data_IF_702824313613
#
_entry.id   IF_702824313613
#
_cell.length_a   1.000
_cell.length_b   1.000
_cell.length_c   1.000
_cell.angle_alpha   90.00
_cell.angle_beta   90.00
_cell.angle_gamma   90.00
#
_symmetry.space_group_name_H-M   'P 1'
#
loop_
_entity.id
_entity.type
_entity.pdbx_description
1 polymer ?
#
# COMPACT_ATOMS: atom_id res chain seq x y z
N UNK A 1 -6.16 27.74 -21.70
CA UNK A 1 -7.12 27.24 -20.85
C UNK A 1 -7.05 25.79 -21.14
N UNK A 2 -6.23 24.58 -20.32
CA UNK A 2 -5.78 23.48 -20.57
C UNK A 2 -6.48 22.68 -21.47
N UNK A 3 -6.51 21.69 -22.46
CA UNK A 3 -6.92 20.52 -22.86
C UNK A 3 -7.80 19.47 -21.57
N UNK A 4 -7.38 19.63 -20.39
CA UNK A 4 -6.98 18.59 -20.01
C UNK A 4 -8.77 18.29 -18.97
N UNK A 5 -9.26 19.37 -18.30
CA UNK A 5 -10.45 19.67 -17.97
C UNK A 5 -11.92 18.99 -18.60
N UNK A 6 -11.29 18.42 -20.22
CA UNK A 6 -12.74 17.95 -20.62
C UNK A 6 -12.34 16.33 -20.93
N UNK A 7 -11.92 15.66 -20.44
CA UNK A 7 -11.26 14.21 -20.64
C UNK A 7 -12.65 13.40 -20.35
N UNK A 8 -13.43 12.65 -20.71
CA UNK A 8 -14.08 11.98 -20.56
C UNK A 8 -13.68 11.09 -19.70
N UNK A 9 -14.80 10.55 -18.44
CA UNK A 9 -14.64 9.30 -17.62
C UNK A 9 -13.91 8.12 -18.10
N UNK A 10 -14.53 7.66 -19.30
CA UNK A 10 -14.96 6.57 -20.24
C UNK A 10 -13.06 6.69 -20.62
N UNK A 11 -12.44 7.76 -21.57
CA UNK A 11 -11.10 7.74 -21.81
C UNK A 11 -10.20 7.80 -21.00
N UNK A 12 -10.48 8.29 -19.51
CA UNK A 12 -9.48 8.20 -18.43
C UNK A 12 -9.67 6.55 -18.05
N UNK A 13 -10.36 5.92 -17.91
CA UNK A 13 -10.71 4.71 -17.31
C UNK A 13 -10.00 3.44 -18.71
N UNK A 14 -10.04 4.02 -19.92
CA UNK A 14 -9.05 3.09 -21.12
C UNK A 14 -7.22 3.58 -20.93
N UNK A 15 -7.29 4.54 -20.24
CA UNK A 15 -5.69 4.62 -20.56
C UNK A 15 -4.99 3.72 -19.68
N UNK A 16 -5.01 3.03 -18.30
CA UNK A 16 -4.24 1.84 -18.11
C UNK A 16 -3.67 0.82 -18.95
N UNK A 17 -4.89 0.59 -19.55
CA UNK A 17 -4.55 -0.43 -20.68
C UNK A 17 -3.61 -0.17 -22.05
N UNK A 18 -3.96 1.30 -22.03
CA UNK A 18 -3.15 1.56 -22.95
C UNK A 18 -1.52 2.15 -22.88
N UNK A 19 -1.05 2.12 -21.80
CA UNK A 19 0.03 2.60 -21.31
C UNK A 19 0.90 1.52 -20.68
N UNK A 20 0.19 0.26 -20.20
CA UNK A 20 0.56 -1.20 -20.09
C UNK A 20 1.25 -1.73 -21.70
N UNK A 21 0.21 -1.73 -22.22
CA UNK A 21 1.11 -1.98 -23.78
C UNK A 21 1.97 -1.45 -24.11
N UNK A 22 1.72 0.33 -24.34
CA UNK A 22 3.39 0.74 -24.77
C UNK A 22 4.46 0.61 -23.99
N UNK A 23 4.28 0.63 -22.57
CA UNK A 23 5.06 0.14 -21.26
C UNK A 23 6.17 -1.03 -21.95
N UNK A 24 5.16 -2.07 -22.16
CA UNK A 24 5.48 -3.40 -22.63
C UNK A 24 6.35 -3.41 -23.81
N UNK A 25 5.57 -2.86 -24.84
CA UNK A 25 6.36 -2.44 -25.81
C UNK A 25 7.65 -1.69 -25.71
N UNK A 26 7.99 -1.07 -25.48
CA UNK A 26 9.65 -0.31 -25.10
C UNK A 26 10.24 -1.63 -24.44
N UNK A 27 9.53 -1.61 -22.93
CA UNK A 27 10.30 -2.88 -23.00
C UNK A 27 10.84 -4.04 -23.53
N UNK A 28 10.71 -4.72 -24.55
CA UNK A 28 10.82 -5.81 -25.48
C UNK A 28 10.78 -6.00 -26.74
N UNK A 29 11.50 -4.35 -27.26
CA UNK A 29 11.80 -3.73 -28.18
C UNK A 29 13.29 -3.01 -28.62
N UNK A 30 14.51 -2.91 -28.50
CA UNK A 30 15.91 -2.77 -28.26
C UNK A 30 15.69 -1.47 -29.40
N UNK A 31 15.32 -1.73 -30.30
CA UNK A 31 14.55 -0.74 -31.66
C UNK A 31 14.01 0.31 -31.44
N UNK A 32 12.73 0.21 -30.31
CA UNK A 32 11.92 0.90 -29.71
C UNK A 32 12.47 1.87 -28.83
N UNK A 33 13.30 1.34 -28.09
CA UNK A 33 13.85 2.04 -27.15
C UNK A 33 14.81 3.01 -27.65
N UNK A 34 15.73 2.71 -28.80
CA UNK A 34 16.65 3.94 -29.17
C UNK A 34 15.95 4.94 -29.67
N UNK A 35 14.88 4.40 -31.23
CA UNK A 35 14.38 5.78 -31.34
C UNK A 35 13.70 6.22 -30.61
N UNK A 36 13.27 6.10 -29.71
CA UNK A 36 12.25 6.97 -28.41
C UNK A 36 13.74 7.88 -27.78
N UNK A 37 14.93 6.90 -26.90
CA UNK A 37 16.09 7.76 -26.72
C UNK A 37 16.25 8.45 -27.64
N UNK A 38 16.34 8.61 -28.95
CA UNK A 38 16.73 10.20 -29.86
C UNK A 38 15.86 11.37 -29.27
N UNK A 39 15.23 11.16 -29.04
CA UNK A 39 13.66 12.20 -28.45
C UNK A 39 13.74 12.42 -26.93
N UNK A 40 14.12 11.86 -26.38
CA UNK A 40 14.53 12.16 -24.64
C UNK A 40 14.01 11.10 -24.39
N UNK A 41 13.60 9.74 -24.46
CA UNK A 41 12.98 8.90 -23.51
C UNK A 41 14.24 7.91 -22.62
N UNK A 42 13.90 8.25 -22.10
CA UNK A 42 14.94 7.71 -20.43
C UNK A 42 14.35 6.11 -19.59
N UNK A 43 15.63 5.87 -19.19
CA UNK A 43 15.39 4.54 -17.87
C UNK A 43 14.52 5.40 -17.29
N UNK A 44 14.52 6.35 -16.93
CA UNK A 44 13.88 7.32 -15.83
C UNK A 44 12.35 8.11 -16.36
N UNK A 45 12.16 7.88 -17.31
CA UNK A 45 10.82 8.20 -18.25
C UNK A 45 10.05 6.63 -18.24
N UNK A 46 10.48 5.77 -18.56
CA UNK A 46 10.75 4.55 -18.19
C UNK A 46 9.69 4.28 -16.75
N UNK A 47 10.72 4.46 -16.10
CA UNK A 47 10.24 4.06 -14.37
C UNK A 47 9.09 5.20 -14.17
N UNK A 48 8.99 6.14 -14.70
CA UNK A 48 7.87 7.24 -14.27
C UNK A 48 6.37 6.82 -14.89
N UNK A 49 6.34 6.08 -16.21
CA UNK A 49 5.16 5.49 -16.48
C UNK A 49 4.91 4.58 -15.82
N UNK A 50 5.64 3.26 -15.69
CA UNK A 50 5.55 2.67 -14.54
C UNK A 50 4.77 2.66 -13.15
N UNK A 51 5.33 3.97 -12.38
CA UNK A 51 4.80 4.69 -11.12
C UNK A 51 3.77 4.95 -11.10
N UNK A 52 2.87 5.55 -12.32
CA UNK A 52 1.80 6.22 -12.80
C UNK A 52 0.94 5.29 -13.23
N UNK A 53 1.36 4.24 -13.52
CA UNK A 53 0.15 2.95 -13.96
C UNK A 53 0.36 2.18 -12.73
N UNK A 54 1.04 2.03 -11.64
CA UNK A 54 0.73 1.70 -10.64
C UNK A 54 -0.15 2.40 -9.59
N UNK A 55 -0.14 3.63 -9.60
CA UNK A 55 -0.84 4.23 -8.74
C UNK A 55 -2.33 4.46 -9.09
N UNK A 56 -2.78 4.29 -10.22
CA UNK A 56 -4.14 3.83 -10.93
C UNK A 56 -4.72 2.61 -10.68
N UNK A 57 -3.35 1.57 -11.15
CA UNK A 57 -4.04 -0.12 -11.00
C UNK A 57 -4.20 -0.19 -9.50
N UNK A 58 -4.14 0.71 -8.19
CA UNK A 58 -4.38 0.05 -7.13
C UNK A 58 -3.06 -0.85 -6.57
N UNK A 59 -2.49 -0.94 -7.53
CA UNK A 59 -0.99 -1.78 -7.48
C UNK A 59 -0.11 -0.97 -5.97
N UNK A 60 -0.33 -1.61 -4.98
CA UNK A 60 0.62 -1.09 -3.75
C UNK A 60 2.04 -1.73 -3.59
N UNK A 61 3.09 -1.67 -4.18
CA UNK A 61 4.47 -1.88 -4.14
C UNK A 61 4.06 -1.90 -2.80
N UNK A 62 5.03 -3.21 -2.16
CA UNK A 62 4.94 -3.74 -1.01
C UNK A 62 6.15 -3.04 -0.14
N UNK A 63 7.02 -2.57 -1.11
CA UNK A 63 8.23 -1.46 -0.82
C UNK A 63 7.74 -0.05 -0.72
N UNK A 64 6.77 0.64 -1.07
CA UNK A 64 6.35 1.18 -1.05
C UNK A 64 5.15 1.93 -0.04
N UNK A 65 4.71 0.89 1.01
CA UNK A 65 4.18 1.47 2.43
C UNK A 65 4.52 2.70 2.29
N UNK A 66 4.14 3.89 2.94
CA UNK A 66 4.30 4.85 3.76
C UNK A 66 5.16 4.56 4.83
N UNK A 67 6.41 5.14 5.08
CA UNK A 67 6.96 4.75 6.52
C UNK A 67 5.96 4.50 7.82
N UNK A 68 5.29 5.38 7.38
CA UNK A 68 4.14 5.72 8.57
C UNK A 68 3.15 4.28 8.49
N UNK A 69 2.89 4.22 7.34
CA UNK A 69 2.00 2.59 7.30
C UNK A 69 2.95 1.56 7.65
N UNK A 70 4.20 1.32 7.31
CA UNK A 70 5.26 0.29 7.46
C UNK A 70 5.68 -0.15 9.48
N UNK A 71 5.53 1.89 10.39
CA UNK A 71 5.99 1.67 11.52
C UNK A 71 4.43 0.82 12.14
N UNK A 72 3.53 1.76 11.63
CA UNK A 72 2.75 1.37 12.89
C UNK A 72 2.33 -0.10 12.40
N UNK A 73 2.41 -0.66 11.47
CA UNK A 73 2.51 -2.32 11.29
C UNK A 73 3.74 -2.94 11.86
N UNK A 74 5.04 -2.40 11.82
CA UNK A 74 6.23 -2.81 12.89
C UNK A 74 5.68 -2.65 14.03
N UNK A 75 5.04 -1.45 14.54
CA UNK A 75 4.68 -1.35 16.29
C UNK A 75 3.65 -2.47 16.71
N UNK A 76 2.64 -2.72 15.52
CA UNK A 76 1.77 -3.70 16.25
C UNK A 76 2.20 -4.95 16.26
N UNK A 77 2.76 -5.28 14.87
CA UNK A 77 4.22 -6.96 15.25
C UNK A 77 4.70 -6.66 16.75
N UNK A 78 5.65 -5.85 16.97
CA UNK A 78 6.45 -5.30 18.29
C UNK A 78 5.36 -5.65 19.37
N UNK A 79 4.01 -5.17 19.53
CA UNK A 79 3.28 -4.79 20.64
C UNK A 79 2.96 -6.63 20.84
N UNK A 80 2.30 -7.25 19.99
CA UNK A 80 1.79 -8.23 19.62
C UNK A 80 2.79 -9.45 20.26
N UNK A 81 4.27 -9.30 20.25
CA UNK A 81 4.95 -10.29 20.46
C UNK A 81 5.15 -9.76 21.94
N UNK A 82 4.50 -8.56 22.29
CA UNK A 82 5.44 -7.89 23.59
C UNK A 82 4.49 -8.66 24.63
N UNK A 83 3.05 -8.47 24.19
CA UNK A 83 2.23 -8.48 25.16
C UNK A 83 1.98 -9.75 26.27
N UNK A 84 1.63 -10.67 25.28
CA UNK A 84 1.76 -12.18 26.10
C UNK A 84 2.90 -12.58 27.57
N UNK A 85 4.08 -12.86 27.24
CA UNK A 85 5.23 -12.88 27.95
C UNK A 85 5.65 -12.09 28.98
N UNK A 86 5.03 -10.62 28.54
CA UNK A 86 5.52 -9.47 29.29
C UNK A 86 3.94 -9.99 30.55
N UNK A 87 2.89 -10.01 30.29
CA UNK A 87 1.50 -10.05 30.85
C UNK A 87 1.38 -11.70 31.59
N UNK A 88 2.01 -12.26 31.19
CA UNK A 88 2.32 -14.06 32.35
C UNK A 88 3.05 -13.38 33.33
N UNK A 89 4.24 -12.95 33.11
CA UNK A 89 5.56 -12.48 33.78
C UNK A 89 5.16 -11.71 35.36
N UNK A 90 4.21 -10.67 34.51
CA UNK A 90 3.68 -9.58 35.14
C UNK A 90 2.43 -10.10 36.36
N UNK A 91 1.75 -11.04 36.10
CA UNK A 91 0.37 -11.56 36.59
C UNK A 91 0.92 -12.46 37.58
N UNK A 92 1.61 -13.55 37.32
CA UNK A 92 2.31 -13.76 38.67
C UNK A 92 3.10 -13.75 39.20
N UNK A 93 3.92 -12.40 39.31
CA UNK A 93 4.61 -11.39 39.59
C UNK A 93 3.42 -10.88 41.27
N UNK A 94 2.44 -10.27 40.40
CA UNK A 94 1.58 -9.45 40.80
C UNK A 94 0.18 -10.92 41.58
N UNK A 95 0.22 -11.15 40.87
CA UNK A 95 -0.74 -12.22 41.60
C UNK A 95 -0.14 -13.08 43.41
N UNK A 96 0.79 -13.38 43.46
CA UNK A 96 1.64 -13.91 44.38
C UNK A 96 2.13 -12.56 45.45
N UNK A 97 2.28 -11.46 45.06
CA UNK A 97 3.24 -10.99 45.88
C UNK A 97 2.35 -9.58 45.87
N UNK A 98 1.35 -9.25 45.38
CA UNK A 98 0.75 -8.14 45.16
C UNK A 98 -1.05 -7.89 44.57
N UNK A 99 -1.48 -9.02 45.46
CA UNK A 99 -2.89 -10.11 44.85
C UNK A 99 -3.49 -8.45 44.78
N UNK A 100 -3.74 -7.46 45.37
CA UNK A 100 -4.98 -6.29 45.23
C UNK A 100 -4.40 -5.69 44.16
N UNK A 101 -3.24 -5.61 43.82
CA UNK A 101 -2.36 -4.93 42.30
C UNK A 101 -2.60 -5.62 41.25
N UNK A 102 -2.56 -7.00 41.42
CA UNK A 102 -2.79 -7.90 40.28
C UNK A 102 -4.46 -7.80 39.80
N UNK A 103 -5.44 -7.90 40.31
CA UNK A 103 -6.43 -7.59 40.35
C UNK A 103 -7.06 -6.59 39.94
N UNK A 104 -6.18 -5.38 40.26
CA UNK A 104 -6.51 -4.16 39.68
C UNK A 104 -6.12 -3.90 37.99
N UNK A 105 -4.58 -4.36 37.81
CA UNK A 105 -3.90 -3.61 36.67
C UNK A 105 -4.29 -4.97 35.61
N UNK A 106 -4.93 -6.41 36.35
CA UNK A 106 -5.40 -7.23 35.19
C UNK A 106 -6.82 -7.19 34.80
N UNK A 107 -7.61 -6.53 35.65
CA UNK A 107 -9.07 -6.84 35.76
C UNK A 107 -9.62 -6.66 33.87
N UNK A 108 -10.39 -7.82 33.66
CA UNK A 108 -10.67 -7.71 32.10
C UNK A 108 -9.98 -7.79 30.58
N UNK A 109 -8.29 -8.33 31.30
CA UNK A 109 -7.23 -8.14 30.71
C UNK A 109 -6.41 -8.91 30.42
N UNK A 110 -6.37 -9.91 29.12
CA UNK A 110 -5.75 -10.38 28.68
C UNK A 110 -4.85 -10.20 27.51
N UNK A 111 -3.95 -11.11 26.73
CA UNK A 111 -2.68 -10.46 25.68
C UNK A 111 -4.13 -10.90 24.66
N UNK A 112 -3.40 -10.31 23.63
CA UNK A 112 -4.68 -10.31 22.41
C UNK A 112 -3.30 -9.94 20.90
N UNK A 113 -4.05 -10.54 20.01
CA UNK A 113 -3.23 -10.47 18.75
C UNK A 113 -3.45 -9.69 17.85
N UNK A 114 -2.32 -9.32 16.93
CA UNK A 114 -2.56 -8.44 16.15
C UNK A 114 -3.06 -6.81 16.43
N UNK A 115 -4.08 -6.22 16.33
CA UNK A 115 -4.22 -4.88 16.52
C UNK A 115 -5.07 -4.72 17.80
N UNK A 116 -5.72 -5.78 18.29
CA UNK A 116 -6.01 -5.72 19.89
C UNK A 116 -4.92 -6.07 20.88
N UNK A 117 -3.65 -6.72 20.49
CA UNK A 117 -3.02 -6.31 21.59
C UNK A 117 -2.28 -4.49 21.78
N UNK A 118 -2.39 -3.92 21.05
CA UNK A 118 -2.70 -2.61 21.33
C UNK A 118 -3.25 -1.35 22.21
N UNK A 119 -4.29 -2.57 22.09
CA UNK A 119 -5.64 -1.70 23.40
C UNK A 119 -4.95 -2.63 24.67
N UNK A 120 -4.80 -3.54 24.99
CA UNK A 120 -4.66 -4.18 25.77
C UNK A 120 -3.26 -3.84 26.44
N UNK A 121 -2.43 -3.57 25.48
CA UNK A 121 -1.08 -2.97 26.08
C UNK A 121 -1.14 -1.47 26.51
N UNK A 122 -1.91 -1.08 26.06
CA UNK A 122 -2.18 0.64 26.31
C UNK A 122 -2.82 0.38 27.92
N UNK A 123 -4.03 -0.33 28.02
CA UNK A 123 -4.90 -0.30 28.96
C UNK A 123 -3.92 -0.89 30.30
N UNK A 124 -2.49 -1.60 29.69
CA UNK A 124 -1.93 -2.19 31.04
C UNK A 124 -1.27 -1.19 31.42
N UNK A 125 -0.29 -0.71 30.39
CA UNK A 125 0.63 1.18 30.78
C UNK A 125 -0.28 1.74 31.19
N UNK A 126 -1.74 2.25 31.36
CA UNK A 126 -2.25 3.27 31.48
C UNK A 126 -2.87 2.85 33.45
N UNK A 127 -3.14 1.41 33.50
CA UNK A 127 -3.36 1.27 35.27
C UNK A 127 -1.93 1.20 35.87
N UNK A 128 -0.90 0.66 35.36
CA UNK A 128 0.28 0.77 35.91
C UNK A 128 0.57 2.43 36.64
N UNK A 129 0.28 3.65 35.56
CA UNK A 129 0.45 4.78 35.53
C UNK A 129 -0.52 5.20 36.83
N UNK A 130 -1.56 4.61 36.57
CA UNK A 130 -2.78 4.96 37.37
C UNK A 130 -2.08 4.25 39.39
N UNK A 131 -1.27 3.33 39.01
CA UNK A 131 -0.92 3.10 40.65
C UNK A 131 0.34 4.05 40.99
N UNK A 132 1.46 4.56 39.73
CA UNK A 132 2.26 5.33 40.12
C UNK A 132 1.56 6.82 40.64
N UNK A 133 0.46 7.22 40.19
CA UNK A 133 0.02 8.67 40.78
C UNK A 133 -1.02 8.84 40.78
N UNK A 134 -1.92 8.07 40.47
CA UNK A 134 -3.93 8.23 40.18
C UNK A 134 -4.01 9.28 41.82
N UNK A 135 -4.90 10.21 41.77
CA UNK A 135 -4.77 10.73 43.35
C UNK A 135 -6.04 9.59 43.84
N UNK A 136 -7.14 8.91 43.52
CA UNK A 136 -7.55 8.00 43.72
C UNK A 136 -7.26 6.79 44.49
N UNK A 137 -5.69 6.26 44.35
CA UNK A 137 -5.06 5.21 44.58
C UNK A 137 -4.15 5.94 46.23
N UNK A 138 -4.19 6.93 46.40
CA UNK A 138 -3.54 7.79 47.66
C UNK A 138 -3.80 6.88 49.02
N UNK A 139 -4.73 6.26 49.21
CA UNK A 139 -4.67 5.39 50.25
C UNK A 139 -3.76 4.06 50.19
N UNK A 140 -3.74 3.72 48.78
CA UNK A 140 -2.43 2.32 48.27
C UNK A 140 -1.48 2.73 47.88
N UNK A 141 -1.30 3.78 47.80
CA UNK A 141 0.06 4.62 47.31
C UNK A 141 1.40 3.73 47.79
N UNK A 142 1.37 3.11 48.75
CA UNK A 142 3.00 2.49 49.18
C UNK A 142 2.38 0.79 48.71
N UNK A 143 2.00 0.46 48.76
CA UNK A 143 1.48 -0.96 48.25
C UNK A 143 1.73 -0.88 47.05
N UNK A 144 1.13 0.05 46.06
CA UNK A 144 1.17 0.49 44.56
C UNK A 144 2.86 0.05 44.22
N UNK A 145 3.25 1.45 44.55
CA UNK A 145 5.24 1.08 44.54
C UNK A 145 5.40 0.15 44.73
N UNK A 146 5.30 -0.45 45.76
CA UNK A 146 5.75 -1.82 46.28
C UNK A 146 5.60 -2.62 44.94
N UNK A 147 4.33 -2.91 44.21
CA UNK A 147 3.82 -3.69 43.18
C UNK A 147 4.66 -3.37 41.97
N UNK A 148 4.88 -1.59 41.81
CA UNK A 148 5.69 -1.23 40.82
C UNK A 148 7.26 -1.54 41.12
N UNK A 149 7.57 -1.75 41.93
CA UNK A 149 9.32 -1.96 42.42
C UNK A 149 9.71 -3.81 41.77
N UNK A 150 7.84 -4.57 42.07
CA UNK A 150 8.34 -5.89 41.80
C UNK A 150 8.64 -5.79 40.24
N UNK A 151 7.55 -5.34 39.47
CA UNK A 151 7.44 -5.80 38.36
C UNK A 151 8.84 -4.41 37.29
N UNK A 152 9.67 -3.84 37.96
CA UNK A 152 10.79 -3.43 37.56
C UNK A 152 11.68 -4.36 37.49
N UNK A 153 11.89 -5.27 38.36
CA UNK A 153 12.57 -6.35 39.04
C UNK A 153 12.62 -7.59 38.04
N UNK A 154 11.02 -7.21 37.22
CA UNK A 154 11.11 -8.44 36.14
C UNK A 154 10.97 -7.92 34.78
N UNK A 155 11.75 -7.08 34.55
CA UNK A 155 11.69 -6.08 33.24
C UNK A 155 11.02 -4.97 32.57
N UNK A 156 9.97 -4.98 33.47
CA UNK A 156 8.59 -3.82 33.49
C UNK A 156 9.17 -2.42 34.31
N UNK A 157 10.61 -2.28 33.58
CA UNK A 157 11.01 -0.66 34.28
C UNK A 157 10.18 0.78 33.51
N UNK A 158 10.44 1.76 34.31
CA UNK A 158 10.06 2.79 33.65
C UNK A 158 10.15 3.02 32.37
N UNK A 159 11.64 2.78 31.81
CA UNK A 159 12.22 3.24 30.72
C UNK A 159 11.27 1.95 29.61
N UNK A 160 11.09 0.89 30.03
CA UNK A 160 10.31 0.17 29.18
C UNK A 160 9.01 0.53 28.73
N UNK A 161 8.23 0.91 29.66
CA UNK A 161 6.74 1.55 29.79
C UNK A 161 7.09 2.74 29.13
N UNK A 162 8.39 3.18 28.67
CA UNK A 162 8.16 4.56 28.05
C UNK A 162 8.38 4.24 26.83
N UNK A 163 8.88 2.59 26.32
CA UNK A 163 9.58 2.59 24.64
C UNK A 163 8.29 1.83 24.53
N UNK A 164 7.87 1.16 25.32
CA UNK A 164 6.35 0.20 24.35
C UNK A 164 4.96 1.79 24.39
N UNK A 165 4.98 2.01 25.30
CA UNK A 165 3.78 3.90 25.02
C UNK A 165 4.40 4.32 23.74
N UNK A 166 5.27 4.48 23.33
CA UNK A 166 6.16 4.81 21.97
C UNK A 166 5.75 4.00 21.05
N UNK A 167 5.65 2.79 21.15
CA UNK A 167 5.05 1.87 20.18
C UNK A 167 3.51 1.45 20.11
N UNK A 168 2.69 1.48 21.19
CA UNK A 168 1.31 2.40 21.12
C UNK A 168 0.79 3.29 20.74
N UNK A 169 1.58 4.77 20.36
CA UNK A 169 1.55 5.66 19.39
C UNK A 169 1.94 5.73 18.23
N UNK A 170 2.93 5.13 17.63
CA UNK A 170 2.94 4.37 16.41
C UNK A 170 2.39 3.72 15.88
N UNK A 171 1.32 2.56 16.64
CA UNK A 171 0.59 2.35 16.15
C UNK A 171 -1.19 2.57 15.98
N UNK A 172 -1.27 3.75 17.21
CA UNK A 172 -2.81 4.27 17.07
C UNK A 172 -2.61 5.77 15.81
N UNK A 173 -1.24 6.02 15.13
CA UNK A 173 -1.34 7.32 14.47
C UNK A 173 -2.29 6.95 13.28
N UNK A 174 -2.65 5.55 12.98
CA UNK A 174 -3.60 5.64 11.74
C UNK A 174 -4.89 5.39 12.21
N UNK A 175 -5.09 5.92 13.15
CA UNK A 175 -7.06 5.65 13.75
C UNK A 175 -7.82 7.08 13.52
N UNK A 176 -7.39 7.82 13.25
CA UNK A 176 -8.78 9.03 12.75
C UNK A 176 -9.26 8.64 11.59
N UNK A 177 -10.81 8.09 11.41
CA UNK A 177 -11.30 7.49 10.65
C UNK A 177 -11.59 9.31 9.76
N UNK A 178 -11.02 9.23 8.21
CA UNK A 178 -11.53 10.41 7.67
C UNK A 178 -13.10 9.86 6.71
N UNK A 179 -14.25 10.19 7.39
CA UNK A 179 -15.40 10.22 6.76
C UNK A 179 -15.30 11.11 5.85
N UNK A 180 -14.26 12.05 5.59
CA UNK A 180 -14.36 13.03 4.22
C UNK A 180 -13.22 12.25 3.02
N UNK A 181 -12.82 10.71 2.98
CA UNK A 181 -12.22 10.53 2.17
C UNK A 181 -12.83 9.51 0.85
N UNK A 182 -14.32 9.28 1.14
CA UNK A 182 -14.22 8.79 -0.32
C UNK A 182 -14.51 9.58 -1.57
N UNK A 183 -14.90 10.72 -1.25
CA UNK A 183 -14.84 11.74 -2.28
C UNK A 183 -13.24 12.16 -2.77
N UNK A 184 -12.32 12.46 -1.98
CA UNK A 184 -11.01 12.60 -1.92
C UNK A 184 -10.41 11.51 -2.63
N UNK A 185 -10.74 10.20 -2.87
CA UNK A 185 -9.92 9.05 -2.71
C UNK A 185 -10.60 8.84 -4.49
N UNK A 186 -11.37 9.28 -5.26
CA UNK A 186 -12.31 9.47 -6.27
C UNK A 186 -11.24 10.57 -6.69
N UNK A 187 -11.60 11.68 -6.39
CA UNK A 187 -10.67 12.60 -7.18
C UNK A 187 -9.40 12.19 -7.17
N UNK A 188 -8.41 11.94 -6.30
CA UNK A 188 -7.15 11.33 -5.96
C UNK A 188 -7.03 10.95 -7.34
N UNK A 189 -7.72 9.04 -7.43
CA UNK A 189 -8.02 8.72 -8.40
C UNK A 189 -7.59 9.35 -9.77
N UNK A 190 -8.96 10.06 -10.16
CA UNK A 190 -9.30 11.14 -11.19
C UNK A 190 -7.75 11.91 -11.49
N UNK A 191 -7.14 12.22 -11.04
CA UNK A 191 -5.94 13.14 -10.78
C UNK A 191 -4.74 12.09 -11.30
N UNK A 192 -4.44 11.22 -10.62
CA UNK A 192 -3.45 10.26 -10.98
C UNK A 192 -3.91 9.35 -12.69
N UNK A 193 -5.08 9.56 -12.85
CA UNK A 193 -5.86 8.97 -14.24
C UNK A 193 -5.38 10.49 -15.72
N UNK A 194 -5.38 11.14 -14.87
CA UNK A 194 -4.72 12.45 -15.75
C UNK A 194 -3.20 12.63 -16.12
N UNK A 195 -2.82 12.42 -14.98
CA UNK A 195 -1.68 12.64 -15.16
C UNK A 195 -0.96 11.53 -16.09
N UNK A 196 -1.49 10.37 -15.78
CA UNK A 196 -0.88 8.95 -17.11
C UNK A 196 -1.30 9.62 -17.91
N UNK A 197 -2.18 9.60 -18.37
CA UNK A 197 -3.09 10.14 -19.96
C UNK A 197 -1.97 11.34 -20.34
N UNK A 198 -2.15 12.59 -19.72
CA UNK A 198 -0.83 13.32 -20.23
C UNK A 198 0.51 12.62 -20.58
N UNK A 199 1.20 11.79 -19.44
CA UNK A 199 2.51 11.35 -19.75
C UNK A 199 1.89 10.19 -21.18
N UNK A 200 1.12 9.72 -21.23
CA UNK A 200 0.88 8.39 -22.50
C UNK A 200 0.47 9.33 -24.08
N UNK A 201 -0.15 10.68 -23.38
CA UNK A 201 -0.19 11.17 -24.66
C UNK A 201 1.22 12.08 -25.24
N UNK A 202 1.95 12.49 -24.61
CA UNK A 202 3.27 12.96 -25.00
C UNK A 202 4.20 11.91 -25.70
N UNK A 203 4.20 10.40 -25.12
CA UNK A 203 4.99 9.39 -25.54
C UNK A 203 4.70 8.56 -26.93
N UNK A 204 3.46 8.97 -26.69
CA UNK A 204 2.45 8.29 -28.11
C UNK A 204 2.61 9.09 -29.04
N UNK A 205 2.58 10.36 -29.32
CA UNK A 205 2.35 11.18 -30.33
C UNK A 205 3.95 11.52 -30.32
N UNK A 206 5.02 11.47 -29.90
CA UNK A 206 6.58 11.01 -29.90
C UNK A 206 6.92 9.66 -30.78
N UNK A 207 6.50 8.33 -30.25
CA UNK A 207 6.44 7.42 -30.98
C UNK A 207 6.13 7.72 -32.50
N UNK A 208 4.56 8.05 -32.68
CA UNK A 208 4.34 8.13 -34.24
C UNK A 208 5.18 8.70 -34.63
N UNK A 209 5.85 10.19 -34.61
CA UNK A 209 6.59 10.44 -35.36
C UNK A 209 7.86 10.07 -35.55
N UNK A 210 8.27 8.98 -35.12
CA UNK A 210 10.28 8.56 -35.17
C UNK A 210 9.63 6.95 -35.53
N UNK A 211 8.44 6.58 -35.01
CA UNK A 211 8.50 4.95 -35.64
C UNK A 211 7.40 4.70 -36.63
N UNK A 212 7.81 4.35 -37.86
CA UNK A 212 7.32 4.32 -39.56
C UNK A 212 6.86 2.87 -39.74
N UNK A 213 6.96 2.20 -38.77
CA UNK A 213 7.05 0.10 -39.23
C UNK A 213 5.55 0.22 -38.04
N UNK A 214 4.63 -0.21 -39.18
CA UNK A 214 3.12 -0.33 -38.64
C UNK A 214 3.51 -1.61 -37.62
N UNK A 215 4.10 -2.76 -37.58
CA UNK A 215 4.44 -3.87 -36.59
C UNK A 215 4.79 -3.31 -35.13
N UNK A 216 5.78 -2.51 -35.30
CA UNK A 216 6.43 -1.61 -33.96
C UNK A 216 5.19 -0.94 -33.29
N UNK A 217 4.50 -0.32 -34.48
CA UNK A 217 2.85 0.63 -33.84
C UNK A 217 2.03 -0.36 -33.02
N UNK A 218 1.87 -1.39 -33.94
CA UNK A 218 0.87 -2.35 -33.26
C UNK A 218 1.43 -2.74 -31.66
N UNK A 219 3.06 -3.46 -31.53
CA UNK A 219 3.66 -3.74 -30.27
C UNK A 219 3.32 -2.61 -29.54
N UNK A 220 3.54 -1.36 -29.82
CA UNK A 220 3.09 0.01 -28.70
C UNK A 220 1.55 -0.21 -28.11
N UNK A 221 0.25 -0.58 -28.65
CA UNK A 221 -0.91 -0.24 -28.95
C UNK A 221 -1.45 1.13 -29.17
N UNK A 222 -0.52 1.34 -30.21
CA UNK A 222 -0.64 2.70 -30.91
C UNK A 222 -1.60 2.40 -32.13
N UNK A 223 -1.14 1.44 -33.17
CA UNK A 223 -1.70 1.04 -34.00
C UNK A 223 -2.79 -0.55 -34.37
N UNK A 224 -4.20 -0.86 -35.04
CA UNK A 224 -4.90 -2.32 -34.52
C UNK A 224 -3.88 -3.23 -36.10
N UNK A 225 -4.09 -4.36 -35.59
CA UNK A 225 -3.79 -5.37 -36.88
C UNK A 225 -4.93 -5.77 -37.76
N UNK A 226 -5.04 -5.02 -39.36
CA UNK A 226 -5.90 -5.42 -40.37
C UNK A 226 -6.60 -6.67 -39.92
N UNK A 227 -7.57 -7.21 -40.05
CA UNK A 227 -7.97 -8.55 -39.92
C UNK A 227 -7.63 -8.50 -41.99
N UNK A 228 -7.43 -9.68 -42.10
CA UNK A 228 -6.86 -10.04 -43.62
C UNK A 228 -8.41 -10.29 -44.07
N UNK A 229 -8.79 -9.31 -44.69
CA UNK A 229 -10.18 -9.89 -46.27
C UNK A 229 -9.81 -10.77 -46.98
N UNK A 230 -10.54 -12.41 -46.36
CA UNK A 230 -10.82 -13.26 -46.87
C UNK A 230 -10.67 -13.16 -48.70
N UNK A 231 -9.75 -13.31 -49.40
CA UNK A 231 -10.28 -13.59 -50.63
C UNK A 231 -9.78 -14.86 -51.09
N UNK A 232 -11.51 -15.27 -51.25
CA UNK A 232 -11.75 -16.41 -51.83
C UNK A 232 -12.70 -16.60 -52.71
N UNK A 233 -12.42 -15.85 -54.01
CA UNK A 233 -13.50 -15.71 -55.43
C UNK A 233 -11.94 -15.53 -56.02
N UNK A 234 -12.44 -16.35 -57.20
CA UNK A 234 -12.07 -16.26 -58.58
C UNK A 234 -10.39 -17.05 -58.86
N UNK A 235 -10.39 -18.03 -59.45
CA UNK A 235 -9.17 -18.75 -60.13
C UNK A 235 -10.00 -19.57 -61.01
N UNK A 236 -10.03 -19.64 -62.07
CA UNK A 236 -11.12 -19.71 -63.24
C UNK A 236 -10.51 -21.40 -63.66
N UNK A 237 -11.23 -21.58 -64.74
CA UNK A 237 -10.95 -22.94 -65.53
C UNK A 237 -9.78 -23.47 -66.05
N UNK A 238 -10.11 -24.76 -66.26
CA UNK A 238 -9.02 -26.12 -66.99
C UNK A 238 -10.57 -27.43 -67.69
N UNK A 239 -10.88 -26.76 -68.87
CA UNK A 239 -11.68 -27.59 -70.22
C UNK A 239 -11.20 -29.05 -70.02
N UNK A 240 -12.07 -29.76 -70.86
CA UNK A 240 -12.15 -31.03 -71.67
C UNK A 240 -12.55 -32.19 -70.78
N UNK A 241 -13.49 -32.88 -71.01
CA UNK A 241 -13.97 -33.21 -72.92
C UNK A 241 -14.34 -34.92 -72.48
N UNK A 242 -15.63 -35.11 -73.36
CA UNK A 242 -16.45 -36.33 -73.75
C UNK A 242 -16.30 -37.41 -72.82
N UNK A 243 -17.51 -38.54 -73.04
CA UNK A 243 -18.46 -38.71 -73.94
C UNK A 243 -19.20 -40.04 -73.03
N UNK A 244 -20.85 -40.21 -73.83
CA UNK A 244 -20.87 -41.43 -73.45
C UNK A 244 -22.40 -40.89 -72.59
#
# INVERSE_FOLDING_TARGET
MSNAEHLSRQTLEETPARVLAFLRGVGTSAVIRTALAGRGYSSEEHAQGWELLHRVSGYRDPKAASTDDTDAQKAIVALDAWDEPNFRVSRAALERLHPAQAAFVFDGLEAQVGAGAVLSVRTFLDRLDALESAPERTATRNADHAALATLAKRGITKDERKRVRKLVEAAQAMGAPAEAEADSTADARRADLVALRAWFDDWSETARTVITRRDHLIRLGLAKRKKAAKQAEGGEEGKSGAEG
#
